data_IF_912408452536
#
_entry.id   IF_912408452536
#
_cell.length_a   1.000
_cell.length_b   1.000
_cell.length_c   1.000
_cell.angle_alpha   90.00
_cell.angle_beta   90.00
_cell.angle_gamma   90.00
#
_symmetry.space_group_name_H-M   'P 1'
#
loop_
_entity.id
_entity.type
_entity.pdbx_description
1 polymer ?
#
# COMPACT_ATOMS: atom_id res chain seq x y z
N UNK A 1 5.95 -27.50 -10.23
CA UNK A 1 6.08 -26.42 -10.45
C UNK A 1 4.84 -25.55 -10.56
N UNK A 2 3.54 -26.00 -11.29
CA UNK A 2 2.46 -25.20 -11.00
C UNK A 2 2.05 -25.55 -9.01
N UNK A 3 2.28 -26.16 -8.44
CA UNK A 3 2.44 -26.09 -6.70
C UNK A 3 3.20 -25.19 -6.41
N UNK A 4 4.75 -24.85 -6.79
CA UNK A 4 5.37 -24.47 -5.78
C UNK A 4 4.88 -22.65 -6.20
N UNK A 5 4.53 -22.43 -7.64
CA UNK A 5 4.23 -20.97 -8.11
C UNK A 5 2.68 -20.62 -6.83
N UNK A 6 1.72 -21.66 -6.98
CA UNK A 6 0.96 -21.57 -6.30
C UNK A 6 1.29 -21.33 -4.57
N UNK A 7 2.16 -22.49 -4.44
CA UNK A 7 2.59 -22.05 -2.49
C UNK A 7 3.53 -21.05 -2.50
N UNK A 8 3.87 -20.29 -3.52
CA UNK A 8 4.46 -19.16 -3.38
C UNK A 8 2.77 -17.55 -3.19
N UNK A 9 2.56 -17.90 -4.53
CA UNK A 9 1.04 -17.22 -4.37
C UNK A 9 -0.06 -17.23 -2.87
N UNK A 10 0.12 -18.27 -2.29
CA UNK A 10 -0.70 -18.57 -1.20
C UNK A 10 0.38 -17.89 -0.27
N UNK A 11 1.59 -17.96 0.25
CA UNK A 11 2.53 -17.64 0.62
C UNK A 11 2.96 -15.84 0.90
N UNK A 12 2.57 -15.32 -0.57
CA UNK A 12 2.46 -14.14 -0.82
C UNK A 12 1.51 -13.36 -0.12
N UNK A 13 0.40 -14.15 -0.37
CA UNK A 13 -0.85 -13.20 0.10
C UNK A 13 -1.31 -13.03 1.47
N UNK A 14 -1.19 -14.61 2.11
CA UNK A 14 -0.82 -14.67 3.56
C UNK A 14 0.14 -13.67 3.96
N UNK A 15 1.63 -13.42 3.76
CA UNK A 15 2.25 -12.07 3.86
C UNK A 15 1.56 -10.41 4.31
N UNK A 16 0.71 -10.29 2.63
CA UNK A 16 0.47 -9.37 2.45
C UNK A 16 -1.01 -9.19 3.54
N UNK A 17 -1.84 -9.97 3.67
CA UNK A 17 -2.94 -9.79 4.95
C UNK A 17 -2.18 -9.82 5.95
N UNK A 18 -1.53 -10.32 6.63
CA UNK A 18 -0.41 -9.79 8.04
C UNK A 18 -0.35 -8.76 7.90
N UNK A 19 0.74 -7.83 6.69
CA UNK A 19 0.41 -6.41 7.20
C UNK A 19 -0.48 -5.91 6.91
N UNK A 20 -1.23 -6.34 6.27
CA UNK A 20 -2.54 -5.06 6.24
C UNK A 20 -3.31 -5.08 7.51
N UNK A 21 -3.38 -6.27 8.25
CA UNK A 21 -4.23 -6.09 10.13
C UNK A 21 -2.81 -5.30 10.70
N UNK A 22 -1.76 -5.42 10.84
CA UNK A 22 -0.96 -4.92 11.44
C UNK A 22 -0.84 -3.17 10.97
N UNK A 23 -1.13 -2.88 9.92
CA UNK A 23 -1.36 -1.58 9.45
C UNK A 23 -2.19 -0.71 9.72
N UNK A 24 -3.62 -1.98 9.75
CA UNK A 24 -4.90 -1.47 10.68
C UNK A 24 -5.01 -0.97 11.42
N UNK A 25 -3.85 -1.98 12.51
CA UNK A 25 -3.92 -1.60 14.18
C UNK A 25 -3.03 -0.21 14.18
N UNK A 26 -2.18 0.13 13.12
CA UNK A 26 -0.74 0.98 13.92
C UNK A 26 -1.93 1.85 13.49
N UNK A 27 -2.78 2.68 12.03
CA UNK A 27 -4.00 3.55 11.93
C UNK A 27 -4.22 3.73 13.29
N UNK A 28 -5.34 2.99 13.79
CA UNK A 28 -5.74 3.08 14.69
C UNK A 28 -5.09 3.50 15.67
N UNK A 29 -3.84 2.70 15.98
CA UNK A 29 -3.10 3.23 17.47
C UNK A 29 -2.77 4.66 16.94
N UNK A 30 -2.52 5.40 16.13
CA UNK A 30 -2.09 7.00 15.55
C UNK A 30 -3.18 7.90 15.59
N UNK A 31 -4.61 7.13 15.81
CA UNK A 31 -5.70 7.78 15.61
C UNK A 31 -6.21 7.80 17.26
N UNK A 32 -5.79 7.27 17.82
CA UNK A 32 -6.42 7.25 19.24
C UNK A 32 -5.20 8.17 19.61
N UNK A 33 -4.16 8.54 19.48
CA UNK A 33 -2.72 9.29 20.00
C UNK A 33 -3.47 10.47 19.28
N UNK A 34 -3.15 10.79 18.45
CA UNK A 34 -3.83 11.99 17.84
C UNK A 34 -4.87 13.03 18.75
N UNK A 35 -6.09 12.13 19.05
CA UNK A 35 -7.40 12.22 19.57
C UNK A 35 -7.24 12.55 21.06
N UNK A 36 -5.56 12.37 21.70
CA UNK A 36 -5.31 12.66 23.19
C UNK A 36 -4.43 13.49 23.04
N UNK A 37 -3.55 13.51 22.10
CA UNK A 37 -2.83 14.73 21.75
C UNK A 37 -3.62 16.18 21.27
N UNK A 38 -4.93 15.88 20.78
CA UNK A 38 -5.84 17.01 20.24
C UNK A 38 -6.90 17.49 21.30
N UNK A 39 -7.16 16.44 22.33
CA UNK A 39 -8.31 16.99 22.92
C UNK A 39 -8.13 17.92 23.97
N UNK A 40 -9.27 18.38 24.57
CA UNK A 40 -9.24 19.32 25.80
C UNK A 40 -9.54 18.73 26.86
N UNK A 41 -9.29 17.34 27.23
CA UNK A 41 -8.98 16.37 28.00
C UNK A 41 -7.73 16.66 29.04
N UNK A 42 -7.01 17.91 28.46
CA UNK A 42 -5.34 18.15 28.95
C UNK A 42 -5.98 19.14 29.97
N UNK A 43 -7.05 19.33 30.29
CA UNK A 43 -7.44 20.99 31.40
C UNK A 43 -8.24 19.79 33.05
N UNK A 44 -8.12 18.88 32.66
CA UNK A 44 -9.04 17.91 34.21
C UNK A 44 -8.10 16.83 34.65
N UNK A 45 -6.96 16.26 33.67
CA UNK A 45 -6.83 14.53 34.30
C UNK A 45 -4.86 14.51 34.17
N UNK A 46 -4.19 15.69 33.49
CA UNK A 46 -3.09 15.62 33.78
C UNK A 46 -2.07 16.97 34.06
N UNK A 47 -2.37 18.12 35.11
CA UNK A 47 -1.49 18.73 35.79
C UNK A 47 0.08 18.58 36.18
N UNK A 48 0.62 17.21 35.82
CA UNK A 48 1.82 16.64 36.04
C UNK A 48 3.20 16.79 34.93
N UNK A 49 3.79 17.79 35.51
CA UNK A 49 5.23 17.89 35.02
C UNK A 49 5.54 16.60 34.29
N UNK A 50 5.79 15.65 34.96
CA UNK A 50 6.38 13.91 33.88
C UNK A 50 5.28 13.50 33.33
N UNK A 51 4.18 13.86 32.64
CA UNK A 51 3.62 13.60 32.09
C UNK A 51 3.17 14.06 30.54
N UNK A 52 3.90 15.82 30.79
CA UNK A 52 4.48 16.61 29.99
C UNK A 52 5.62 16.16 29.35
N UNK A 53 6.53 16.02 29.94
CA UNK A 53 7.69 14.82 29.48
C UNK A 53 7.38 13.28 28.56
N UNK A 54 6.53 12.31 29.00
CA UNK A 54 6.47 11.14 28.63
C UNK A 54 5.25 11.95 26.71
N UNK A 55 4.85 12.57 26.73
CA UNK A 55 4.20 13.32 25.73
C UNK A 55 5.05 13.64 24.54
N UNK A 56 5.77 13.95 24.90
CA UNK A 56 7.60 15.33 24.01
C UNK A 56 7.75 13.81 23.18
N UNK A 57 8.43 12.70 24.23
CA UNK A 57 9.72 11.85 23.81
C UNK A 57 8.51 10.54 22.75
N UNK A 58 7.39 10.46 23.39
CA UNK A 58 6.35 9.45 22.65
C UNK A 58 6.29 10.11 21.36
N UNK A 59 5.37 11.28 20.84
CA UNK A 59 5.52 12.11 19.84
C UNK A 59 6.54 12.30 18.68
N UNK A 60 7.98 12.54 18.91
CA UNK A 60 9.17 12.42 18.11
C UNK A 60 9.09 10.99 18.06
N UNK A 61 9.21 9.59 18.80
CA UNK A 61 9.27 8.81 18.46
C UNK A 61 8.22 8.12 17.27
N UNK A 62 7.11 8.54 17.49
CA UNK A 62 5.88 8.47 16.18
C UNK A 62 6.06 9.01 15.11
N UNK A 63 6.30 10.45 15.48
CA UNK A 63 6.93 10.70 13.69
C UNK A 63 7.78 10.17 13.15
N UNK A 64 9.02 9.87 14.06
CA UNK A 64 9.89 8.80 13.13
C UNK A 64 9.49 7.76 12.66
N UNK A 65 9.09 7.28 13.16
CA UNK A 65 7.92 5.67 13.21
C UNK A 65 7.28 6.17 12.04
N UNK A 66 6.13 6.49 11.67
CA UNK A 66 5.51 6.96 11.08
C UNK A 66 6.29 7.67 9.58
N UNK A 67 7.42 8.36 9.73
CA UNK A 67 8.16 8.45 8.73
C UNK A 67 8.74 7.69 7.16
N UNK A 68 9.61 6.43 8.44
CA UNK A 68 9.70 4.93 8.02
C UNK A 68 8.67 4.40 7.17
N UNK A 69 7.72 4.46 7.73
CA UNK A 69 6.63 3.41 7.39
C UNK A 69 6.51 4.02 6.06
N UNK A 70 5.99 5.71 6.13
CA UNK A 70 5.38 6.19 4.71
C UNK A 70 6.25 6.00 4.07
N UNK A 71 7.78 5.98 3.97
CA UNK A 71 8.95 5.72 3.18
C UNK A 71 8.60 4.00 2.42
N UNK A 72 8.16 3.15 3.05
CA UNK A 72 8.39 2.32 3.13
C UNK A 72 6.77 1.84 1.64
N UNK A 73 5.67 2.31 2.13
CA UNK A 73 4.72 2.78 1.68
C UNK A 73 4.36 2.76 0.16
N UNK A 74 5.85 4.24 0.21
CA UNK A 74 6.00 4.66 -1.40
C UNK A 74 6.54 4.20 -1.98
N UNK A 75 7.26 3.29 -1.66
CA UNK A 75 8.45 2.32 -2.26
C UNK A 75 7.45 0.75 -2.77
N UNK A 76 6.34 0.84 -1.73
CA UNK A 76 5.01 -0.24 -2.61
C UNK A 76 4.41 0.20 -3.30
N UNK A 77 3.92 1.16 -3.69
CA UNK A 77 2.97 2.03 -4.39
C UNK A 77 3.99 2.04 -5.70
N UNK A 78 5.53 2.59 -6.12
CA UNK A 78 6.16 2.65 -6.91
C UNK A 78 6.46 1.07 -7.67
N UNK A 79 6.38 -0.02 -7.05
CA UNK A 79 6.56 -1.19 -7.08
C UNK A 79 5.55 -1.79 -8.15
N UNK A 80 4.43 -1.36 -7.24
CA UNK A 80 3.08 -2.13 -8.00
C UNK A 80 2.34 -1.00 -9.09
N UNK A 81 3.47 -0.46 -9.85
CA UNK A 81 2.94 0.48 -11.00
C UNK A 81 3.30 -0.50 -12.09
N UNK A 82 3.88 -1.52 -12.27
CA UNK A 82 4.84 -2.84 -12.39
C UNK A 82 3.41 -3.68 -13.15
N UNK A 83 2.49 -4.05 -12.59
CA UNK A 83 1.75 -5.13 -12.77
C UNK A 83 0.42 -4.07 -13.47
N UNK A 84 0.10 -2.87 -13.18
CA UNK A 84 -0.48 -2.10 -13.03
C UNK A 84 -0.29 -1.98 -15.18
N UNK A 85 0.88 -1.56 -15.48
CA UNK A 85 1.04 -1.16 -16.97
C UNK A 85 0.78 -2.73 -17.54
N UNK A 86 0.95 -3.89 -16.97
CA UNK A 86 1.17 -4.98 -17.31
C UNK A 86 -0.06 -4.99 -17.62
N UNK A 87 -1.34 -4.94 -17.12
CA UNK A 87 -2.56 -5.15 -16.92
C UNK A 87 -3.21 -4.47 -17.92
N UNK A 88 -2.74 -3.05 -17.75
CA UNK A 88 -3.07 -2.27 -18.48
C UNK A 88 -2.97 -2.45 -20.09
N UNK A 89 -1.94 -3.28 -20.82
CA UNK A 89 -1.41 -3.44 -21.73
C UNK A 89 -2.33 -4.59 -21.93
N UNK A 90 -2.24 -5.88 -21.47
CA UNK A 90 -3.29 -7.13 -21.20
C UNK A 90 -4.63 -6.40 -22.02
N UNK A 91 -5.32 -5.48 -21.14
CA UNK A 91 -7.16 -5.38 -21.32
C UNK A 91 -6.84 -5.33 -22.74
N UNK A 92 -6.05 -4.14 -22.89
CA UNK A 92 -6.09 -3.71 -24.45
C UNK A 92 -6.06 -4.11 -25.31
N UNK A 93 -5.36 -5.37 -25.20
CA UNK A 93 -5.07 -6.58 -26.65
C UNK A 93 -6.18 -7.43 -26.65
N UNK A 94 -6.85 -7.46 -25.56
CA UNK A 94 -7.92 -8.37 -25.40
C UNK A 94 -9.06 -7.72 -25.95
N UNK A 95 -9.21 -6.17 -25.39
CA UNK A 95 -10.36 -5.52 -26.05
C UNK A 95 -10.39 -5.63 -27.67
N UNK A 96 -9.17 -5.21 -28.10
CA UNK A 96 -8.81 -5.02 -29.91
C UNK A 96 -9.12 -6.81 -30.39
N UNK A 97 -8.79 -7.55 -29.99
CA UNK A 97 -8.57 -9.01 -30.63
C UNK A 97 -9.50 -9.82 -29.92
N UNK A 98 -10.17 -9.68 -29.23
CA UNK A 98 -11.25 -10.88 -28.45
C UNK A 98 -12.69 -10.33 -27.60
N UNK A 99 -12.78 -9.03 -27.82
CA UNK A 99 -14.22 -8.43 -27.26
C UNK A 99 -15.10 -7.86 -28.31
N UNK A 100 -14.22 -7.27 -29.32
CA UNK A 100 -14.48 -5.94 -30.58
C UNK A 100 -14.53 -7.24 -31.61
N UNK A 101 -14.31 -8.42 -32.07
CA UNK A 101 -14.49 -9.46 -32.73
C UNK A 101 -15.41 -10.39 -32.51
N UNK A 102 -16.02 -10.88 -33.50
CA UNK A 102 -16.60 -12.10 -34.16
C UNK A 102 -16.24 -13.06 -33.83
N UNK A 103 -16.25 -14.44 -33.04
CA UNK A 103 -15.62 -15.53 -32.52
C UNK A 103 -15.64 -16.15 -34.04
N UNK A 104 -15.80 -16.21 -35.07
CA UNK A 104 -15.32 -16.24 -36.50
C UNK A 104 -14.38 -15.95 -37.36
N UNK A 105 -13.81 -14.73 -37.14
CA UNK A 105 -12.69 -14.02 -37.51
C UNK A 105 -11.23 -13.98 -36.20
N UNK A 106 -11.43 -15.00 -35.52
CA UNK A 106 -10.21 -15.38 -34.58
C UNK A 106 -9.27 -16.21 -35.63
N UNK A 107 -8.28 -15.31 -36.26
CA UNK A 107 -7.01 -16.32 -36.85
C UNK A 107 -5.87 -15.45 -36.12
N UNK A 108 -6.25 -14.98 -35.08
CA UNK A 108 -5.09 -14.18 -34.69
C UNK A 108 -4.36 -14.84 -33.69
N UNK A 109 -3.32 -15.68 -33.98
CA UNK A 109 -2.87 -16.72 -32.85
C UNK A 109 -1.59 -15.62 -31.95
N UNK A 110 -1.86 -15.48 -30.99
CA UNK A 110 -0.67 -14.28 -30.47
C UNK A 110 0.65 -15.51 -30.32
N UNK A 111 1.50 -14.80 -30.70
CA UNK A 111 2.97 -15.45 -30.66
C UNK A 111 3.75 -14.94 -30.00
N UNK A 112 3.64 -14.82 -28.42
CA UNK A 112 4.33 -14.41 -27.22
C UNK A 112 5.69 -14.20 -27.75
N UNK A 113 6.45 -14.76 -28.51
CA UNK A 113 7.85 -14.86 -28.83
C UNK A 113 8.44 -12.97 -29.06
N UNK A 114 7.48 -12.41 -29.23
CA UNK A 114 7.61 -10.77 -29.60
C UNK A 114 7.85 -10.06 -28.46
N UNK A 115 7.32 -10.49 -27.62
CA UNK A 115 6.96 -9.90 -26.16
C UNK A 115 8.38 -10.72 -25.35
N UNK A 116 9.71 -10.57 -25.35
CA UNK A 116 10.72 -10.86 -24.81
C UNK A 116 11.19 -10.66 -23.36
N UNK A 117 10.02 -11.00 -22.50
CA UNK A 117 9.35 -11.55 -20.83
C UNK A 117 9.52 -13.22 -21.02
N UNK A 118 9.01 -13.56 -21.95
CA UNK A 118 9.30 -15.14 -21.81
C UNK A 118 10.57 -15.93 -22.75
N UNK A 119 11.84 -16.47 -21.78
CA UNK A 119 12.83 -17.03 -22.61
C UNK A 119 12.22 -18.16 -22.78
N UNK A 120 12.93 -19.11 -23.90
CA UNK A 120 12.35 -19.90 -24.73
C UNK A 120 11.77 -21.57 -23.71
N UNK A 121 12.58 -21.38 -22.37
CA UNK A 121 12.35 -22.58 -21.50
C UNK A 121 10.86 -22.25 -20.51
N UNK A 122 10.19 -20.97 -20.49
CA UNK A 122 9.18 -20.89 -19.83
C UNK A 122 8.10 -21.49 -20.40
N UNK A 123 7.91 -21.05 -21.87
CA UNK A 123 6.61 -21.63 -22.63
C UNK A 123 5.82 -22.75 -22.69
N UNK A 124 6.14 -23.79 -21.45
CA UNK A 124 5.46 -24.78 -21.02
C UNK A 124 4.44 -24.58 -19.88
N UNK A 125 4.95 -23.42 -19.15
CA UNK A 125 4.39 -23.33 -17.71
C UNK A 125 3.26 -22.53 -17.15
N UNK A 126 2.46 -22.17 -18.84
CA UNK A 126 1.41 -21.15 -18.27
C UNK A 126 0.24 -22.21 -18.64
N UNK A 127 0.27 -22.63 -17.71
CA UNK A 127 -1.30 -23.66 -17.86
C UNK A 127 -1.56 -24.98 -18.77
N UNK A 128 -0.22 -25.35 -18.62
CA UNK A 128 -0.05 -26.63 -19.24
C UNK A 128 -0.62 -27.23 -21.09
N UNK A 129 -0.48 -26.05 -21.45
CA UNK A 129 -1.05 -25.96 -22.85
C UNK A 129 0.84 -26.36 -23.84
N UNK A 130 1.05 -27.44 -24.14
CA UNK A 130 2.30 -27.12 -25.11
C UNK A 130 2.10 -26.22 -25.78
N UNK A 131 3.17 -25.82 -26.77
CA UNK A 131 3.79 -25.22 -27.64
C UNK A 131 2.76 -24.86 -29.22
N UNK A 132 1.83 -25.27 -29.18
CA UNK A 132 1.51 -24.73 -30.15
C UNK A 132 0.43 -23.37 -30.37
N UNK A 133 0.54 -22.49 -30.86
CA UNK A 133 0.07 -21.43 -30.96
C UNK A 133 -1.52 -21.94 -30.95
N UNK A 134 -1.78 -20.18 -29.52
CA UNK A 134 -3.38 -20.47 -29.09
C UNK A 134 -4.04 -20.10 -30.20
N UNK A 135 -4.46 -20.83 -31.24
CA UNK A 135 -5.66 -21.06 -32.23
C UNK A 135 -7.03 -21.05 -31.82
N UNK A 136 -7.48 -21.29 -30.33
CA UNK A 136 -8.26 -21.94 -30.38
C UNK A 136 -9.16 -20.38 -28.99
N UNK A 137 -10.27 -20.13 -30.21
CA UNK A 137 -10.74 -18.62 -29.63
C UNK A 137 -11.33 -19.09 -28.30
N UNK A 138 -11.63 -19.63 -27.31
CA UNK A 138 -12.23 -20.33 -26.23
C UNK A 138 -11.49 -20.30 -24.98
N UNK A 139 -9.64 -20.84 -25.61
CA UNK A 139 -9.05 -20.88 -24.20
C UNK A 139 -8.63 -19.19 -24.10
N UNK A 140 -8.53 -18.87 -24.85
CA UNK A 140 -7.62 -17.34 -24.74
C UNK A 140 -8.74 -16.24 -24.36
N UNK A 141 -9.98 -16.66 -24.47
CA UNK A 141 -11.25 -15.62 -24.15
C UNK A 141 -11.45 -16.03 -22.47
N UNK A 142 -11.16 -17.40 -21.87
CA UNK A 142 -10.71 -17.47 -20.56
C UNK A 142 -10.06 -16.75 -20.10
N UNK A 143 -9.05 -16.76 -20.52
CA UNK A 143 -7.70 -16.14 -20.00
C UNK A 143 -7.66 -14.75 -20.73
N UNK A 144 -8.48 -13.87 -20.70
CA UNK A 144 -9.00 -12.15 -20.53
C UNK A 144 -9.73 -12.08 -19.87
N UNK A 145 -10.80 -13.16 -19.62
CA UNK A 145 -11.92 -12.92 -18.69
C UNK A 145 -11.29 -12.93 -17.30
N UNK A 146 -10.66 -14.16 -16.81
CA UNK A 146 -9.57 -13.95 -15.70
C UNK A 146 -8.43 -12.71 -15.72
N UNK A 147 -8.47 -12.66 -16.07
CA UNK A 147 -7.40 -11.35 -16.29
C UNK A 147 -7.76 -9.94 -16.02
N UNK A 148 -9.23 -9.82 -16.72
CA UNK A 148 -10.35 -8.65 -16.32
C UNK A 148 -10.66 -9.01 -14.77
N UNK A 149 -11.36 -9.89 -14.25
CA UNK A 149 -11.50 -9.98 -12.92
C UNK A 149 -10.56 -9.61 -12.14
N UNK A 150 -8.96 -10.54 -12.04
CA UNK A 150 -7.72 -9.95 -11.11
C UNK A 150 -7.58 -8.94 -11.71
N UNK A 151 -7.48 -8.14 -12.63
CA UNK A 151 -6.70 -6.96 -12.79
C UNK A 151 -7.17 -5.92 -11.51
N UNK A 152 -8.62 -5.91 -11.33
CA UNK A 152 -9.91 -4.65 -10.27
C UNK A 152 -8.88 -4.97 -9.36
N UNK A 153 -8.71 -6.16 -8.87
CA UNK A 153 -7.52 -6.14 -7.46
C UNK A 153 -6.48 -5.12 -7.32
N UNK A 154 -5.68 -5.62 -8.48
CA UNK A 154 -4.71 -4.77 -8.44
C UNK A 154 -4.85 -2.72 -8.51
N UNK A 155 -5.56 -2.85 -8.98
CA UNK A 155 -6.07 -0.87 -9.03
C UNK A 155 -6.65 -0.74 -7.73
N UNK A 156 -7.60 -1.34 -6.93
CA UNK A 156 -7.90 -1.32 -5.59
C UNK A 156 -7.12 -1.20 -4.70
N UNK A 157 -5.91 -1.84 -4.53
CA UNK A 157 -5.20 -2.47 -4.30
C UNK A 157 -4.05 -0.83 -4.29
N UNK A 158 -3.91 -0.65 -5.20
CA UNK A 158 -2.67 0.73 -5.58
C UNK A 158 -3.78 1.82 -5.05
N UNK A 159 -4.68 1.67 -5.41
CA UNK A 159 -5.40 3.39 -4.79
C UNK A 159 -5.87 3.06 -3.09
N UNK A 160 -5.60 1.94 -2.55
CA UNK A 160 -5.30 2.02 -1.05
C UNK A 160 -4.60 2.21 -0.67
N UNK A 161 -2.81 1.99 -0.95
CA UNK A 161 -1.95 1.84 -0.62
C UNK A 161 -1.53 3.78 -1.01
N UNK A 162 -2.12 3.83 -1.92
CA UNK A 162 -1.96 5.90 -1.95
C UNK A 162 -2.61 6.40 -1.14
N UNK A 163 -4.32 5.74 -0.74
CA UNK A 163 -4.83 6.49 0.59
C UNK A 163 -4.11 6.66 2.10
N UNK A 164 -3.42 5.33 2.13
CA UNK A 164 -2.78 5.04 3.26
C UNK A 164 -1.77 5.87 3.20
N UNK A 165 -0.80 6.20 2.32
CA UNK A 165 0.42 7.37 2.31
C UNK A 165 -0.03 8.09 2.55
N UNK A 166 -1.31 8.95 1.97
CA UNK A 166 -1.37 10.32 2.14
C UNK A 166 -2.12 10.39 3.35
N UNK A 167 -3.11 9.23 4.00
CA UNK A 167 -3.64 9.73 5.25
C UNK A 167 -1.89 9.49 6.28
N UNK A 168 -0.97 8.85 6.33
CA UNK A 168 0.03 8.91 7.46
C UNK A 168 0.78 10.70 7.40
N UNK A 169 0.75 10.78 5.78
CA UNK A 169 1.32 12.42 5.26
C UNK A 169 0.66 13.15 6.21
N UNK A 170 -0.59 13.45 6.11
CA UNK A 170 -1.22 14.59 6.69
C UNK A 170 -1.36 14.64 8.09
N UNK A 171 -1.32 12.86 8.96
CA UNK A 171 -0.92 12.68 10.21
C UNK A 171 0.36 13.15 10.79
N UNK A 172 1.48 13.11 10.35
CA UNK A 172 2.71 13.81 10.52
C UNK A 172 2.50 15.43 10.56
N UNK A 173 1.66 16.07 9.79
CA UNK A 173 1.64 17.70 9.61
C UNK A 173 0.62 17.75 11.07
N UNK A 174 -0.19 17.57 11.33
CA UNK A 174 -1.12 17.17 12.12
C UNK A 174 0.20 17.22 13.50
N UNK A 175 0.61 16.30 13.80
CA UNK A 175 1.53 15.60 14.83
C UNK A 175 2.90 16.81 14.80
N UNK A 176 3.15 17.21 13.90
CA UNK A 176 4.43 18.20 13.89
C UNK A 176 3.92 19.69 14.16
N UNK A 177 2.82 19.98 13.99
CA UNK A 177 1.89 21.24 14.30
C UNK A 177 2.12 21.07 15.66
N UNK A 178 1.44 19.66 16.92
CA UNK A 178 0.95 20.08 18.10
C UNK A 178 2.28 19.46 18.51
N UNK A 179 3.43 19.15 18.45
CA UNK A 179 5.02 18.87 18.92
C UNK A 179 5.35 20.44 19.13
N UNK A 180 5.41 21.69 18.03
CA UNK A 180 5.97 22.65 18.46
C UNK A 180 5.02 23.04 19.21
N UNK A 181 3.29 22.99 19.62
CA UNK A 181 2.59 23.66 20.42
C UNK A 181 3.35 22.96 21.77
N UNK A 182 3.37 21.82 22.03
CA UNK A 182 3.70 21.55 23.41
C UNK A 182 5.13 22.00 23.63
N UNK A 183 5.99 22.17 22.80
CA UNK A 183 7.48 22.31 23.07
C UNK A 183 7.42 23.60 23.52
N UNK A 184 6.98 24.40 23.17
CA UNK A 184 6.64 26.42 23.50
C UNK A 184 5.99 25.67 24.91
N UNK A 185 5.03 24.90 25.20
CA UNK A 185 4.05 24.95 26.85
C UNK A 185 5.13 24.76 27.66
N UNK A 186 5.90 24.00 27.37
CA UNK A 186 7.15 23.54 28.29
C UNK A 186 8.19 24.32 28.18
N UNK A 187 9.09 25.31 27.53
CA UNK A 187 9.02 26.52 27.55
C UNK A 187 9.20 27.54 28.07
N UNK A 188 7.83 28.30 28.09
CA UNK A 188 7.31 28.80 28.74
C UNK A 188 6.63 28.82 30.46
N UNK A 189 6.83 27.14 30.86
CA UNK A 189 6.85 26.46 32.09
C UNK A 189 7.95 26.79 32.86
N UNK A 190 8.90 26.44 32.12
CA UNK A 190 10.12 26.53 33.08
C UNK A 190 10.99 27.73 33.19
N UNK A 191 10.34 28.89 31.77
CA UNK A 191 10.68 30.01 32.33
C UNK A 191 9.93 31.15 33.71
N UNK A 192 8.14 30.31 33.68
CA UNK A 192 8.01 30.39 34.89
C UNK A 192 7.91 30.24 36.44
N UNK A 193 8.59 28.89 36.38
CA UNK A 193 9.24 27.93 37.21
C UNK A 193 10.81 28.81 37.95
N UNK A 194 11.64 28.97 36.59
CA UNK A 194 12.70 29.84 36.81
C UNK A 194 12.34 31.25 37.52
N UNK A 195 11.24 32.36 37.27
CA UNK A 195 11.05 33.71 38.01
C UNK A 195 10.32 33.47 39.38
N UNK A 196 9.72 32.42 39.43
CA UNK A 196 9.10 31.52 40.85
C UNK A 196 10.55 31.50 41.51
N UNK A 197 11.62 31.03 41.50
CA UNK A 197 12.74 30.66 41.94
C UNK A 197 13.47 32.42 42.60
N UNK A 198 13.28 33.45 42.03
CA UNK A 198 14.25 34.26 42.12
C UNK A 198 13.21 35.42 42.94
N UNK A 199 12.17 35.39 43.34
CA UNK A 199 11.38 36.49 43.72
C UNK A 199 10.79 35.66 45.27
#
# INVERSE_FOLDING_TARGET
MFLIFLFRLETIQDIFLIIAITMALYVVFLLVFGILVTGATHRHVYGGMSCIMGGQTSAIFLMALTYICNIIWILIISACIVPILLYAMFIELCNQHVFNKKADDIKFCMDLSNFGIFSNSSQKIVGGLTATPLCSPTTLRRMCTRTEESGQLFIVAYIGAFCTSLAMAHFMTILASNYTRMKLSKELTDYRNAVEMTS
#
